data_IF_868848648026
#
_entry.id   IF_868848648026
#
_cell.length_a   1.000
_cell.length_b   1.000
_cell.length_c   1.000
_cell.angle_alpha   90.00
_cell.angle_beta   90.00
_cell.angle_gamma   90.00
#
_symmetry.space_group_name_H-M   'P 1'
#
loop_
_entity.id
_entity.type
_entity.pdbx_description
1 polymer ?
#
# COMPACT_ATOMS: atom_id res chain seq x y z
N UNK A 1 9.26 8.47 -25.52
CA UNK A 1 8.65 9.28 -24.60
C UNK A 1 9.60 8.90 -23.08
N UNK A 2 8.93 9.72 -22.50
CA UNK A 2 9.98 9.60 -20.69
C UNK A 2 9.27 8.28 -19.98
N UNK A 3 10.21 7.58 -19.44
CA UNK A 3 9.96 7.02 -18.65
C UNK A 3 9.13 7.36 -16.80
N UNK A 4 9.99 8.70 -16.65
CA UNK A 4 8.73 8.82 -15.20
C UNK A 4 7.87 9.19 -15.94
N UNK A 5 7.43 9.79 -16.96
CA UNK A 5 5.95 10.01 -16.72
C UNK A 5 4.92 8.53 -17.25
N UNK A 6 5.62 7.39 -17.39
CA UNK A 6 5.34 6.67 -17.68
C UNK A 6 4.91 6.04 -17.04
N UNK A 7 5.64 5.53 -15.99
CA UNK A 7 5.57 4.94 -14.11
C UNK A 7 4.97 5.93 -13.71
N UNK A 8 5.06 7.40 -13.36
CA UNK A 8 4.14 8.11 -12.80
C UNK A 8 2.20 7.81 -13.48
N UNK A 9 2.15 7.88 -15.01
CA UNK A 9 0.84 7.50 -14.77
C UNK A 9 0.18 5.71 -14.43
N UNK A 10 1.44 4.98 -14.44
CA UNK A 10 0.85 3.95 -14.16
C UNK A 10 0.73 3.65 -12.78
N UNK A 11 1.40 4.52 -11.85
CA UNK A 11 0.73 4.59 -10.25
C UNK A 11 -0.45 5.45 -10.50
N UNK A 12 -0.62 6.14 -10.73
CA UNK A 12 -1.99 6.86 -10.48
C UNK A 12 -3.57 5.93 -11.26
N UNK A 13 -2.66 5.35 -12.25
CA UNK A 13 -3.89 4.25 -12.40
C UNK A 13 -4.02 3.21 -11.25
N UNK A 14 -2.76 2.87 -10.73
CA UNK A 14 -2.63 1.46 -9.50
C UNK A 14 -3.29 1.95 -8.52
N UNK A 15 -3.08 3.37 -7.91
CA UNK A 15 -3.54 3.60 -6.72
C UNK A 15 -5.13 3.82 -7.04
N UNK A 16 -6.01 3.82 -8.13
CA UNK A 16 -7.01 3.83 -8.39
C UNK A 16 -7.81 2.85 -8.15
N UNK A 17 -6.82 1.55 -8.79
CA UNK A 17 -7.53 -0.02 -8.73
C UNK A 17 -7.20 -0.77 -8.07
N UNK A 18 -6.42 -0.46 -6.48
CA UNK A 18 -5.99 -1.38 -5.89
C UNK A 18 -6.97 -1.96 -5.31
N UNK A 19 -8.69 -1.88 -5.29
CA UNK A 19 -9.73 -2.86 -4.77
C UNK A 19 -9.16 -4.01 -6.21
N UNK A 20 -9.13 -4.28 -6.89
CA UNK A 20 -8.89 -5.03 -7.71
C UNK A 20 -8.24 -6.15 -8.13
N UNK A 21 -8.34 -7.44 -8.08
CA UNK A 21 -6.84 -8.39 -8.59
C UNK A 21 -6.32 -7.66 -9.17
N UNK A 22 -4.79 -7.38 -8.63
CA UNK A 22 -3.94 -6.58 -9.72
C UNK A 22 -2.16 -7.82 -9.89
N UNK A 23 -2.23 -9.19 -10.71
CA UNK A 23 -1.19 -9.22 -10.74
C UNK A 23 0.08 -8.63 -11.47
N UNK A 24 1.24 -9.11 -11.33
CA UNK A 24 2.07 -8.59 -12.29
C UNK A 24 1.76 -8.10 -13.69
N UNK A 25 1.28 -9.59 -14.08
CA UNK A 25 0.82 -10.00 -15.86
C UNK A 25 -0.48 -8.95 -16.07
N UNK A 26 -0.65 -8.74 -14.71
CA UNK A 26 -2.42 -7.94 -15.36
C UNK A 26 -2.00 -6.55 -16.02
N UNK A 27 -0.79 -5.73 -14.60
CA UNK A 27 -0.39 -4.33 -14.70
C UNK A 27 0.80 -4.72 -16.43
N UNK A 28 0.91 -5.53 -16.46
CA UNK A 28 2.09 -5.42 -17.76
C UNK A 28 0.87 -5.04 -18.86
N UNK A 29 0.21 -5.97 -18.81
CA UNK A 29 -0.82 -5.80 -20.04
C UNK A 29 -1.25 -4.78 -20.12
N UNK A 30 -2.00 -3.95 -18.91
CA UNK A 30 -2.24 -2.33 -19.42
C UNK A 30 -1.64 -1.92 -19.79
N UNK A 31 0.02 -1.68 -19.33
CA UNK A 31 1.07 -0.88 -19.41
C UNK A 31 1.38 -0.80 -21.20
N UNK A 32 0.94 -2.09 -21.58
CA UNK A 32 1.62 -2.68 -23.51
C UNK A 32 3.09 -2.94 -23.38
N UNK A 33 3.81 -3.26 -22.39
CA UNK A 33 5.18 -3.47 -21.84
C UNK A 33 4.91 -4.70 -21.22
N UNK A 34 6.51 -5.70 -21.70
CA UNK A 34 6.15 -7.26 -20.70
C UNK A 34 6.42 -6.63 -19.74
N UNK A 35 6.23 -7.69 -19.18
CA UNK A 35 6.62 -8.07 -17.51
C UNK A 35 7.75 -7.39 -17.07
N UNK A 36 9.03 -8.51 -17.73
CA UNK A 36 9.99 -8.44 -17.09
C UNK A 36 10.43 -6.27 -17.65
N UNK A 37 10.38 -6.43 -18.54
CA UNK A 37 10.71 -4.82 -18.57
C UNK A 37 9.71 -3.41 -18.45
N UNK A 38 8.87 -3.63 -17.91
CA UNK A 38 7.79 -3.07 -17.01
C UNK A 38 8.61 -2.87 -15.78
N UNK A 39 9.14 -3.84 -14.88
CA UNK A 39 9.44 -4.35 -13.64
C UNK A 39 10.48 -3.59 -13.94
N UNK A 40 11.63 -3.73 -14.61
CA UNK A 40 13.05 -3.01 -14.76
C UNK A 40 12.47 -1.80 -14.76
N UNK A 41 11.65 -1.04 -15.81
CA UNK A 41 11.61 0.37 -15.79
C UNK A 41 10.65 0.98 -14.25
N UNK A 42 10.11 0.39 -13.64
CA UNK A 42 9.41 0.35 -12.60
C UNK A 42 10.45 0.70 -11.27
N UNK A 43 11.70 -0.13 -11.25
CA UNK A 43 12.43 0.21 -10.28
C UNK A 43 13.77 0.72 -10.76
N UNK A 44 13.93 1.12 -11.90
CA UNK A 44 14.75 1.84 -12.33
C UNK A 44 14.33 3.54 -11.69
N UNK A 45 12.80 3.73 -12.20
CA UNK A 45 12.45 4.95 -11.67
C UNK A 45 12.31 5.44 -10.76
N UNK A 46 11.55 4.06 -9.41
CA UNK A 46 10.70 4.71 -7.83
C UNK A 46 11.76 3.91 -7.36
N UNK A 47 12.81 2.98 -7.55
CA UNK A 47 14.12 2.35 -6.45
C UNK A 47 13.42 1.16 -6.30
N UNK A 48 11.82 1.09 -6.67
CA UNK A 48 11.29 -0.09 -5.71
C UNK A 48 10.80 -1.17 -6.50
N UNK A 49 10.29 -2.12 -6.33
CA UNK A 49 9.97 -3.27 -7.07
C UNK A 49 8.28 -2.82 -7.30
N UNK A 50 7.80 -3.15 -8.26
CA UNK A 50 6.54 -3.30 -8.68
C UNK A 50 5.27 -3.71 -7.49
N UNK A 51 5.65 -5.39 -7.45
CA UNK A 51 5.11 -5.46 -6.32
C UNK A 51 4.98 -5.10 -4.56
N UNK A 52 6.70 -5.13 -4.69
CA UNK A 52 6.29 -4.11 -3.33
C UNK A 52 5.57 -2.86 -3.21
N UNK A 53 5.39 -2.66 -4.21
CA UNK A 53 4.67 -0.96 -4.21
C UNK A 53 3.18 -0.95 -4.04
N UNK A 54 2.81 -1.71 -4.86
CA UNK A 54 1.37 -2.31 -4.89
C UNK A 54 0.99 -2.83 -3.82
N UNK A 55 1.68 -3.66 -2.92
CA UNK A 55 1.51 -4.48 -1.77
C UNK A 55 1.29 -2.91 -1.00
N UNK A 56 2.64 -2.35 -0.40
CA UNK A 56 2.71 -0.93 0.33
C UNK A 56 0.96 -0.31 0.48
N UNK A 57 0.88 0.01 -0.99
CA UNK A 57 0.02 1.13 -1.26
C UNK A 57 -1.65 0.02 -0.46
N UNK A 58 -1.69 -1.20 -0.42
CA UNK A 58 -2.69 -1.82 0.07
C UNK A 58 -3.15 -1.91 0.99
N UNK A 59 -1.57 -2.05 1.75
CA UNK A 59 -1.97 -1.86 3.33
C UNK A 59 -2.10 -0.64 3.92
N UNK A 60 -1.49 -0.04 3.17
CA UNK A 60 -1.65 1.81 4.01
C UNK A 60 -3.00 2.09 3.62
N UNK A 61 -3.56 1.83 2.26
CA UNK A 61 -5.58 2.25 2.24
C UNK A 61 -5.71 0.79 3.41
N UNK A 62 -5.47 -0.04 3.54
CA UNK A 62 -6.39 -0.55 4.78
C UNK A 62 -6.32 -0.06 6.31
N UNK A 63 -4.91 0.58 6.49
CA UNK A 63 -5.13 0.93 7.88
C UNK A 63 -5.52 2.20 7.97
N UNK A 64 -6.31 2.80 6.62
CA UNK A 64 -7.18 4.03 6.88
C UNK A 64 -8.93 3.39 7.16
N UNK A 65 -9.15 1.99 6.11
CA UNK A 65 -10.05 1.87 6.77
C UNK A 65 -10.57 1.07 8.00
N UNK A 66 -9.50 0.80 8.45
CA UNK A 66 -9.43 -0.18 9.86
C UNK A 66 -9.84 1.47 11.08
N UNK A 67 -8.97 2.62 10.70
CA UNK A 67 -9.92 3.64 11.61
C UNK A 67 -10.91 4.34 11.26
N UNK A 68 -11.41 4.41 9.65
CA UNK A 68 -12.71 5.08 9.58
C UNK A 68 -13.88 4.11 9.69
N UNK A 69 -13.52 2.63 9.29
CA UNK A 69 -14.99 2.07 9.30
C UNK A 69 -14.72 0.93 10.52
N UNK A 70 -16.34 0.20 10.46
CA UNK A 70 -16.28 -0.33 11.60
C UNK A 70 -16.75 -1.61 11.21
N UNK A 71 -15.86 -2.51 9.84
CA UNK A 71 -15.46 -3.15 9.31
C UNK A 71 -14.37 -4.99 9.90
N UNK A 72 -14.94 -6.00 9.98
CA UNK A 72 -14.47 -6.84 10.27
C UNK A 72 -12.70 -6.52 9.73
N UNK A 73 -11.74 -7.58 10.69
CA UNK A 73 -10.25 -6.99 9.53
C UNK A 73 -10.21 -8.51 8.98
N UNK A 74 -11.13 -9.34 8.59
CA UNK A 74 -11.41 -10.21 7.28
C UNK A 74 -11.67 -9.74 6.27
N UNK A 75 -12.81 -8.80 6.67
CA UNK A 75 -13.54 -7.80 5.36
C UNK A 75 -12.09 -7.11 4.78
N UNK A 76 -11.35 -5.88 5.99
CA UNK A 76 -10.65 -5.68 5.03
C UNK A 76 -10.00 -5.78 4.41
N UNK A 77 -8.93 -7.64 4.71
CA UNK A 77 -8.11 -8.24 4.30
C UNK A 77 -8.45 -8.59 2.71
N UNK A 78 -9.55 -8.91 2.53
CA UNK A 78 -9.77 -9.40 1.36
C UNK A 78 -10.29 -8.19 0.69
N UNK A 79 -10.80 -7.00 1.16
CA UNK A 79 -10.80 -6.30 -0.32
C UNK A 79 -9.81 -5.69 -0.34
N UNK A 80 -8.69 -5.51 0.14
CA UNK A 80 -7.40 -5.23 0.35
C UNK A 80 -6.49 -6.26 -0.61
N UNK A 81 -7.07 -7.42 -1.37
CA UNK A 81 -6.49 -8.19 -2.10
C UNK A 81 -5.33 -9.16 -1.63
N UNK A 82 -5.82 -9.74 -0.36
CA UNK A 82 -5.10 -10.67 0.26
C UNK A 82 -6.29 -11.84 0.23
N UNK A 83 -5.65 -13.24 0.34
CA UNK A 83 -6.07 -14.56 0.09
C UNK A 83 -6.64 -15.01 1.66
N UNK A 84 -6.26 -14.03 2.23
CA UNK A 84 -7.12 -14.94 4.16
C UNK A 84 -6.18 -13.46 4.60
N UNK A 85 -7.15 -13.45 6.14
CA UNK A 85 -6.47 -12.47 7.48
C UNK A 85 -5.52 -13.13 7.45
N UNK A 86 -4.83 -14.16 7.69
CA UNK A 86 -3.42 -14.26 8.24
C UNK A 86 -2.29 -14.20 7.61
N UNK A 87 -2.41 -13.78 6.17
CA UNK A 87 -1.77 -13.00 5.14
C UNK A 87 -1.20 -11.75 5.18
N UNK A 88 -2.77 -11.27 5.38
CA UNK A 88 -2.90 -10.12 5.60
C UNK A 88 -2.21 -8.81 6.51
N UNK A 89 -2.98 -9.73 8.15
CA UNK A 89 -2.06 -9.25 9.60
C UNK A 89 -0.52 -9.49 9.59
N UNK A 90 0.34 -10.60 8.71
CA UNK A 90 1.53 -10.49 8.54
C UNK A 90 2.22 -9.96 7.59
N UNK A 91 1.84 -9.74 6.60
CA UNK A 91 2.17 -8.03 6.04
C UNK A 91 1.96 -6.52 6.62
N UNK A 92 0.89 -6.45 7.24
CA UNK A 92 0.44 -6.03 7.78
C UNK A 92 1.51 -5.63 8.95
N UNK A 93 1.60 -6.57 9.98
CA UNK A 93 2.51 -6.13 11.08
C UNK A 93 4.02 -5.77 10.30
N UNK A 94 4.51 -6.56 9.31
CA UNK A 94 5.68 -6.27 8.69
C UNK A 94 5.70 -4.99 8.44
N UNK A 95 4.82 -3.95 8.09
CA UNK A 95 5.28 -2.63 7.26
C UNK A 95 4.82 -1.59 8.73
N UNK A 96 4.18 -2.02 9.80
CA UNK A 96 3.42 -0.97 10.42
C UNK A 96 3.80 -1.52 12.14
N UNK A 97 4.62 -2.49 11.98
CA UNK A 97 5.23 -2.69 13.15
C UNK A 97 4.26 -2.91 14.46
N UNK A 98 2.50 -3.14 13.79
CA UNK A 98 1.28 -4.11 14.73
C UNK A 98 0.65 -4.69 14.16
N UNK A 99 0.19 -5.30 14.99
CA UNK A 99 -1.28 -5.79 13.93
C UNK A 99 -1.86 -5.64 13.70
N UNK A 100 -2.88 -5.74 12.82
CA UNK A 100 -4.51 -4.75 12.41
C UNK A 100 -4.75 -4.64 13.74
N UNK A 101 -5.52 -5.60 14.68
CA UNK A 101 -6.04 -5.15 15.28
C UNK A 101 -5.78 -4.32 16.70
N UNK A 102 -4.22 -4.44 16.89
CA UNK A 102 -3.63 -3.63 17.82
C UNK A 102 -3.58 -2.06 17.31
N UNK A 103 -3.71 -2.24 15.76
CA UNK A 103 -3.41 -0.69 15.27
C UNK A 103 -4.57 0.18 15.31
N UNK A 104 -5.89 -0.77 14.83
CA UNK A 104 -7.27 -0.05 15.51
C UNK A 104 -7.46 0.47 16.69
N UNK A 105 -6.75 -0.40 17.38
CA UNK A 105 -7.24 0.17 18.92
C UNK A 105 -6.30 1.33 19.20
N UNK A 106 -5.60 1.67 18.61
CA UNK A 106 -4.70 2.83 19.30
C UNK A 106 -5.15 3.71 18.40
N UNK A 107 -5.62 3.57 17.26
CA UNK A 107 -5.59 5.29 16.67
C UNK A 107 -7.06 5.23 16.97
N UNK A 108 -7.88 4.55 17.56
CA UNK A 108 -8.98 4.32 17.95
C UNK A 108 -8.91 5.37 19.13
N UNK A 109 -7.69 5.01 20.20
CA UNK A 109 -8.01 5.51 21.26
C UNK A 109 -7.13 7.34 20.83
N UNK A 110 -6.11 7.38 20.30
CA UNK A 110 -5.60 8.75 19.82
C UNK A 110 -6.59 9.56 19.46
N UNK A 111 -7.81 9.21 18.58
CA UNK A 111 -8.93 9.39 18.23
C UNK A 111 -10.02 10.07 19.02
N UNK A 112 -10.46 9.03 19.62
CA UNK A 112 -10.94 9.42 21.01
C UNK A 112 -10.97 10.64 21.63
N UNK A 113 -9.49 10.30 22.50
CA UNK A 113 -8.54 11.54 23.28
C UNK A 113 -7.80 12.89 22.78
N UNK A 114 -8.29 12.77 20.96
CA UNK A 114 -7.32 13.93 20.36
C UNK A 114 -6.23 13.95 20.30
N UNK A 115 -5.43 12.89 20.45
CA UNK A 115 -3.88 12.59 20.31
C UNK A 115 -3.70 12.06 19.19
N UNK A 116 -4.21 12.54 17.70
CA UNK A 116 -3.94 12.25 16.62
C UNK A 116 -3.24 12.74 15.81
N UNK A 117 -1.98 13.45 16.26
CA UNK A 117 -1.12 13.99 15.23
C UNK A 117 0.08 12.51 14.70
N UNK A 118 -0.36 11.31 15.01
CA UNK A 118 0.18 10.53 14.95
C UNK A 118 0.06 10.32 13.05
N UNK A 119 -1.38 10.59 12.80
CA UNK A 119 -1.29 10.89 11.20
C UNK A 119 -0.08 11.23 10.60
N UNK A 120 0.55 11.98 10.54
CA UNK A 120 2.18 12.36 10.15
C UNK A 120 2.94 11.42 10.44
N UNK A 121 2.97 10.81 11.28
CA UNK A 121 4.03 9.68 11.53
C UNK A 121 3.13 8.20 10.55
N UNK A 122 2.31 8.10 10.15
CA UNK A 122 1.66 7.10 9.38
C UNK A 122 1.94 7.61 8.15
N UNK A 123 2.16 8.55 8.10
CA UNK A 123 2.56 9.17 6.38
C UNK A 123 3.83 9.36 6.06
N UNK A 124 4.62 9.50 6.61
CA UNK A 124 6.31 9.03 7.09
C UNK A 124 6.30 7.57 6.84
N UNK A 125 5.71 6.56 7.29
CA UNK A 125 6.13 5.30 6.92
C UNK A 125 5.80 4.98 5.92
N UNK A 126 4.99 5.53 4.81
CA UNK A 126 4.57 4.99 3.69
C UNK A 126 6.11 5.77 3.05
N UNK A 127 6.33 6.52 3.12
CA UNK A 127 7.18 7.29 2.41
C UNK A 127 8.64 6.89 2.62
N UNK A 128 8.33 6.78 3.29
CA UNK A 128 8.84 6.00 3.24
C UNK A 128 10.11 5.35 3.76
N UNK A 129 9.25 4.93 4.12
CA UNK A 129 9.59 4.21 4.27
C UNK A 129 10.16 4.15 4.06
N UNK A 130 9.51 3.86 4.17
CA UNK A 130 9.93 3.39 4.46
C UNK A 130 10.24 3.85 3.78
N UNK A 131 9.08 4.60 4.18
CA UNK A 131 9.67 4.31 3.55
C UNK A 131 10.07 5.13 3.52
N UNK A 132 10.30 5.94 3.66
CA UNK A 132 10.47 5.51 3.73
C UNK A 132 11.17 5.23 2.83
N UNK A 133 10.77 4.97 2.67
CA UNK A 133 10.61 4.23 2.23
C UNK A 133 9.93 3.96 1.61
N UNK A 134 9.08 4.96 1.68
CA UNK A 134 8.47 4.70 0.63
C UNK A 134 8.22 6.00 0.22
N UNK A 135 7.98 6.77 0.17
CA UNK A 135 8.34 7.54 -0.36
C UNK A 135 8.73 7.85 -0.61
N UNK A 136 9.16 8.20 -0.40
CA UNK A 136 9.47 8.81 -1.12
C UNK A 136 9.97 8.45 -1.76
N UNK A 137 9.76 8.58 -2.16
CA UNK A 137 9.35 8.11 -2.29
C UNK A 137 8.26 7.61 -2.66
N UNK A 138 7.93 8.02 -2.64
CA UNK A 138 7.58 7.79 -2.68
C UNK A 138 7.22 7.92 -2.38
#
# INVERSE_FOLDING_TARGET
MNQELIIRDLQNWLDKNLDKSLSLNDVAARSGYSKWHLQRMFRGVTGNALGSYIRTRRLSRAANELCLHNQSILDIALQSGFDSQQSFSRAFKRQFSQTPGAYRSQMSYAHQFGEYTDSRRYEDNTNPVRTEELQSAW
#
